data_IF_991767346027
#
_entry.id   IF_991767346027
#
_cell.length_a   1.000
_cell.length_b   1.000
_cell.length_c   1.000
_cell.angle_alpha   90.00
_cell.angle_beta   90.00
_cell.angle_gamma   90.00
#
_symmetry.space_group_name_H-M   'P 1'
#
loop_
_entity.id
_entity.type
_entity.pdbx_description
1 polymer ?
#
# COMPACT_ATOMS: atom_id res chain seq x y z
N UNK A 1 26.00 30.45 0.30
CA UNK A 1 25.57 30.19 -1.31
C UNK A 1 25.89 28.50 -1.99
N UNK A 2 26.03 27.88 -1.15
CA UNK A 2 26.56 26.04 -1.56
C UNK A 2 25.29 25.71 -0.90
N UNK A 3 24.91 25.72 0.50
CA UNK A 3 23.24 25.68 0.93
C UNK A 3 22.52 25.52 0.41
N UNK A 4 21.63 26.23 -0.68
CA UNK A 4 21.00 26.54 -1.29
C UNK A 4 20.73 25.06 -2.40
N UNK A 5 21.37 24.85 -2.82
CA UNK A 5 21.69 23.82 -4.24
C UNK A 5 21.15 22.22 -3.54
N UNK A 6 22.05 21.77 -1.83
CA UNK A 6 21.71 21.32 -1.15
C UNK A 6 20.90 20.64 -0.91
N UNK A 7 19.66 21.56 -0.48
CA UNK A 7 18.30 22.06 -0.13
C UNK A 7 17.45 21.23 -1.27
N UNK A 8 17.46 21.88 -2.37
CA UNK A 8 16.53 21.59 -3.56
C UNK A 8 17.23 19.79 -3.78
N UNK A 9 17.56 19.51 -3.65
CA UNK A 9 18.86 17.62 -4.73
C UNK A 9 17.75 16.70 -3.49
N UNK A 10 17.76 17.61 -1.97
CA UNK A 10 17.01 16.92 -0.77
C UNK A 10 15.63 16.93 -0.77
N UNK A 11 15.21 17.90 -0.71
CA UNK A 11 13.34 18.09 -1.41
C UNK A 11 13.23 17.16 -2.79
N UNK A 12 13.91 17.20 -3.69
CA UNK A 12 13.46 16.60 -4.71
C UNK A 12 13.45 14.80 -4.62
N UNK A 13 14.59 14.59 -3.69
CA UNK A 13 14.71 13.20 -3.52
C UNK A 13 13.53 12.36 -2.32
N UNK A 14 13.20 13.58 -1.17
CA UNK A 14 11.63 13.24 -0.35
C UNK A 14 10.82 13.28 -1.04
N UNK A 15 10.24 14.14 -1.88
CA UNK A 15 9.36 14.07 -2.95
C UNK A 15 9.18 12.33 -3.68
N UNK A 16 10.45 12.42 -4.25
CA UNK A 16 10.28 10.85 -5.35
C UNK A 16 9.95 9.69 -4.27
N UNK A 17 10.84 9.88 -3.05
CA UNK A 17 10.46 8.86 -2.15
C UNK A 17 8.94 8.77 -1.69
N UNK A 18 8.28 9.79 -1.47
CA UNK A 18 6.80 10.15 -1.22
C UNK A 18 5.90 9.60 -2.26
N UNK A 19 6.24 9.90 -3.42
CA UNK A 19 6.00 9.38 -4.58
C UNK A 19 5.30 7.73 -4.71
N UNK A 20 7.16 7.48 -4.30
CA UNK A 20 7.18 5.99 -4.68
C UNK A 20 5.99 4.96 -3.74
N UNK A 21 6.46 5.31 -2.47
CA UNK A 21 5.29 4.94 -0.96
C UNK A 21 3.89 4.83 -1.93
N UNK A 22 3.35 6.48 -2.54
CA UNK A 22 2.17 6.50 -2.63
C UNK A 22 0.89 5.65 -3.82
N UNK A 23 2.87 5.21 -4.74
CA UNK A 23 2.33 4.07 -5.96
C UNK A 23 2.14 2.93 -5.50
N UNK A 24 3.11 2.99 -4.35
CA UNK A 24 3.24 0.92 -3.79
C UNK A 24 1.82 1.27 -2.94
N UNK A 25 1.53 2.19 -2.17
CA UNK A 25 0.05 1.74 -1.48
C UNK A 25 -0.91 1.69 -2.43
N UNK A 26 -1.39 2.50 -3.41
CA UNK A 26 -2.34 2.27 -4.47
C UNK A 26 -2.07 1.02 -5.04
N UNK A 27 -1.29 0.40 -5.75
CA UNK A 27 -1.12 -1.10 -6.46
C UNK A 27 -1.96 -1.81 -4.96
N UNK A 28 -1.20 -2.02 -3.99
CA UNK A 28 -1.71 -2.35 -2.91
C UNK A 28 -3.29 -2.58 -2.37
N UNK A 29 -3.74 -1.51 -2.62
CA UNK A 29 -5.53 -1.17 -2.57
C UNK A 29 -6.14 -1.77 -4.31
N UNK A 30 -5.53 -1.84 -4.97
CA UNK A 30 -5.65 -1.79 -6.32
C UNK A 30 -6.37 -3.42 -6.31
N UNK A 31 -7.81 -3.95 -6.79
CA UNK A 31 -8.58 -5.32 -6.77
C UNK A 31 -8.15 -5.69 -5.21
N UNK A 32 -8.41 -5.17 -4.59
CA UNK A 32 -8.87 -5.49 -2.97
C UNK A 32 -10.41 -5.26 -3.17
N UNK A 33 -11.67 -6.09 -3.10
CA UNK A 33 -13.04 -6.20 -3.24
C UNK A 33 -13.15 -6.36 -1.72
N UNK A 34 -12.27 -7.10 -1.00
CA UNK A 34 -13.15 -7.38 0.81
C UNK A 34 -11.75 -8.20 0.91
N UNK A 35 -11.18 -7.13 2.81
CA UNK A 35 -10.02 -7.52 3.19
C UNK A 35 -9.95 -5.99 3.82
N UNK A 36 -8.42 -5.94 4.31
CA UNK A 36 -7.69 -5.42 4.83
C UNK A 36 -6.52 -5.06 4.29
N UNK A 37 -5.26 -3.75 4.43
CA UNK A 37 -4.45 -3.63 4.30
C UNK A 37 -3.56 -2.80 5.49
N UNK A 38 -2.74 -3.43 6.11
CA UNK A 38 -2.09 -2.84 7.30
C UNK A 38 -0.54 -1.93 6.58
N UNK A 39 -0.46 -0.61 6.50
CA UNK A 39 0.69 -0.20 6.35
C UNK A 39 1.23 0.03 7.76
N UNK A 40 2.55 -0.15 7.69
CA UNK A 40 3.84 0.29 8.82
C UNK A 40 4.94 1.37 7.99
N UNK A 41 4.82 2.78 8.78
CA UNK A 41 5.67 4.09 9.01
C UNK A 41 6.87 3.71 9.54
N UNK A 42 8.09 4.01 9.50
CA UNK A 42 9.46 4.20 10.05
C UNK A 42 9.72 5.60 9.46
N UNK A 43 10.33 6.39 10.36
CA UNK A 43 10.98 7.17 9.84
C UNK A 43 10.81 8.28 8.71
N UNK A 44 9.33 7.97 8.47
CA UNK A 44 8.78 8.70 7.34
C UNK A 44 8.59 8.26 6.53
N UNK A 45 9.03 7.05 6.46
CA UNK A 45 8.88 5.79 4.76
C UNK A 45 8.24 4.95 5.39
N UNK A 46 7.77 4.52 4.51
CA UNK A 46 6.74 2.97 4.51
C UNK A 46 8.02 2.07 4.23
N UNK A 47 7.90 1.08 5.36
CA UNK A 47 9.14 -0.01 5.40
C UNK A 47 7.85 -1.74 5.39
N UNK A 48 6.58 -1.40 5.26
CA UNK A 48 6.15 -2.85 5.26
C UNK A 48 4.87 -2.39 4.46
N UNK A 49 3.91 -3.36 4.04
CA UNK A 49 2.51 -3.37 3.64
C UNK A 49 2.10 -4.74 3.07
N UNK A 50 0.68 -4.74 4.14
CA UNK A 50 0.65 -6.05 4.19
C UNK A 50 -0.59 -5.80 3.93
N UNK A 51 -1.22 -6.55 2.61
CA UNK A 51 -2.63 -6.74 2.09
C UNK A 51 -3.12 -8.63 2.24
N UNK A 52 -4.59 -8.19 2.95
CA UNK A 52 -5.13 -9.47 3.24
C UNK A 52 -6.76 -9.20 2.97
N UNK A 53 -6.74 -10.06 1.87
CA UNK A 53 -8.06 -10.23 0.96
C UNK A 53 -9.09 -11.60 1.71
N UNK A 54 -10.34 -11.21 2.19
CA UNK A 54 -10.99 -12.00 2.75
C UNK A 54 -12.34 -13.01 1.48
N UNK A 55 -12.17 -13.80 0.68
CA UNK A 55 -12.78 -14.03 -0.19
C UNK A 55 -14.26 -15.35 1.04
N UNK A 56 -15.03 -15.14 0.49
CA UNK A 56 -16.36 -15.88 1.04
C UNK A 56 -16.48 -16.69 -0.26
N UNK A 57 -16.55 -18.64 0.09
CA UNK A 57 -16.66 -19.52 -0.78
C UNK A 57 -18.42 -19.34 -0.84
N UNK A 58 -19.11 -19.09 -1.84
CA UNK A 58 -20.26 -20.18 -1.70
C UNK A 58 -20.25 -21.13 -1.46
N UNK A 59 -20.86 -21.83 -0.27
CA UNK A 59 -21.12 -22.98 0.36
C UNK A 59 -22.29 -23.62 -1.05
N UNK A 60 -21.78 -24.56 -1.97
CA UNK A 60 -23.02 -25.14 -2.65
C UNK A 60 -23.62 -26.11 -1.66
N UNK A 61 -24.77 -25.40 -0.88
CA UNK A 61 -25.82 -25.79 -0.36
C UNK A 61 -26.88 -26.60 -1.14
N UNK A 62 -26.53 -27.55 -2.21
CA UNK A 62 -27.57 -27.80 -3.22
C UNK A 62 -27.21 -29.58 -3.05
N UNK A 63 -26.98 -29.83 -1.48
CA UNK A 63 -27.06 -31.28 -0.98
C UNK A 63 -28.64 -31.31 -0.72
N UNK A 64 -29.45 -31.71 -1.06
CA UNK A 64 -30.67 -32.30 -1.39
C UNK A 64 -31.31 -32.43 -0.32
N UNK A 65 -32.48 -32.82 0.16
CA UNK A 65 -33.45 -33.35 1.32
C UNK A 65 -34.25 -34.03 0.41
N UNK A 66 -34.09 -35.47 0.79
CA UNK A 66 -34.98 -36.47 0.11
C UNK A 66 -36.85 -36.24 -0.12
#
# INVERSE_FOLDING_TARGET
>A
MKDSYENSEKKGQLEREVQFDLEQIRQAIEGLRYGQITIVIHDGSVVQIDRTEKRRFKSNSNASPS
#
